data_IF_092328412597
#
_entry.id   IF_092328412597
#
_cell.length_a   1.000
_cell.length_b   1.000
_cell.length_c   1.000
_cell.angle_alpha   90.00
_cell.angle_beta   90.00
_cell.angle_gamma   90.00
#
_symmetry.space_group_name_H-M   'P 1'
#
loop_
_entity.id
_entity.type
_entity.pdbx_description
1 polymer ?
#
# COMPACT_ATOMS: atom_id res chain seq x y z
N UNK A 1 18.36 17.06 10.53
CA UNK A 1 17.31 16.59 10.42
C UNK A 1 17.16 15.73 9.05
N UNK A 2 17.26 14.07 8.45
CA UNK A 2 16.41 13.98 7.13
C UNK A 2 15.84 13.26 7.76
N UNK A 3 14.71 13.05 7.13
CA UNK A 3 13.51 12.10 6.52
C UNK A 3 14.09 11.32 5.94
N UNK A 4 14.23 9.82 6.33
CA UNK A 4 14.92 8.80 5.35
C UNK A 4 14.15 8.55 4.40
N UNK A 5 15.00 7.77 3.11
CA UNK A 5 14.33 7.47 1.76
C UNK A 5 14.32 5.90 1.96
N UNK A 6 12.80 5.33 1.55
CA UNK A 6 12.88 4.25 0.52
C UNK A 6 13.51 3.99 -0.66
N UNK A 7 13.96 2.88 -0.55
CA UNK A 7 14.62 2.57 -1.68
C UNK A 7 13.82 1.46 -1.88
N UNK A 8 13.09 1.14 -3.65
CA UNK A 8 12.66 -0.09 -3.75
C UNK A 8 13.34 -0.62 -5.18
N UNK A 9 13.78 -1.85 -4.90
CA UNK A 9 14.72 -2.99 -6.02
C UNK A 9 13.53 -3.47 -6.32
N UNK A 10 13.23 -4.25 -7.53
CA UNK A 10 12.22 -5.06 -8.37
C UNK A 10 13.30 -6.11 -8.64
N UNK A 11 13.05 -7.77 -8.47
CA UNK A 11 13.57 -8.72 -8.85
C UNK A 11 13.04 -9.35 -9.61
N UNK A 12 12.68 -9.99 -10.23
CA UNK A 12 12.24 -11.03 -11.19
C UNK A 12 12.28 -12.02 -11.17
N UNK A 13 11.97 -13.32 -11.63
CA UNK A 13 12.09 -14.49 -11.57
C UNK A 13 11.32 -15.27 -12.92
N UNK A 14 11.57 -16.16 -13.64
CA UNK A 14 10.97 -17.24 -14.14
C UNK A 14 11.55 -18.93 -14.32
N UNK A 15 10.74 -19.47 -14.58
CA UNK A 15 11.09 -20.82 -13.96
C UNK A 15 9.54 -22.06 -13.76
N UNK A 16 9.74 -23.50 -13.55
CA UNK A 16 8.43 -24.19 -13.47
C UNK A 16 8.35 -24.67 -11.97
N UNK A 17 9.30 -24.35 -10.89
CA UNK A 17 8.96 -24.24 -9.89
C UNK A 17 8.66 -23.43 -9.23
N UNK A 18 7.72 -22.67 -7.95
CA UNK A 18 7.52 -21.66 -7.66
C UNK A 18 8.38 -21.65 -6.73
N UNK A 19 8.89 -22.74 -5.63
CA UNK A 19 9.81 -22.84 -4.44
C UNK A 19 10.74 -22.10 -4.83
N UNK A 20 11.22 -22.36 -5.99
CA UNK A 20 12.87 -22.30 -6.70
C UNK A 20 13.17 -20.81 -6.76
N UNK A 21 12.03 -20.65 -7.60
CA UNK A 21 11.75 -19.03 -7.94
C UNK A 21 11.87 -18.07 -6.87
N UNK A 22 11.01 -18.28 -5.67
CA UNK A 22 11.01 -17.57 -4.54
C UNK A 22 12.13 -17.36 -3.64
N UNK A 23 12.86 -18.86 -3.98
CA UNK A 23 14.08 -18.71 -3.11
C UNK A 23 15.07 -17.82 -3.68
N UNK A 24 14.92 -17.83 -5.13
CA UNK A 24 16.22 -17.24 -5.83
C UNK A 24 16.32 -16.03 -5.56
N UNK A 25 15.00 -15.02 -5.54
CA UNK A 25 14.26 -13.60 -5.39
C UNK A 25 14.33 -13.39 -3.53
N UNK A 26 14.03 -14.14 -2.65
CA UNK A 26 14.27 -13.87 -1.56
C UNK A 26 15.90 -14.07 -0.94
N UNK A 27 16.36 -14.95 -2.01
CA UNK A 27 17.55 -14.72 -1.57
C UNK A 27 18.78 -13.53 -2.30
N UNK A 28 18.49 -13.08 -3.09
CA UNK A 28 18.83 -11.62 -3.56
C UNK A 28 18.19 -10.87 -2.89
N UNK A 29 17.51 -10.82 -1.87
CA UNK A 29 16.41 -9.32 -0.74
C UNK A 29 17.48 -9.71 0.38
N UNK A 30 18.53 -10.65 1.04
CA UNK A 30 18.86 -10.83 1.85
C UNK A 30 20.31 -10.20 1.83
N UNK A 31 20.97 -9.71 0.47
CA UNK A 31 22.11 -8.99 0.77
C UNK A 31 21.84 -7.99 0.30
N UNK A 32 20.90 -7.69 0.61
CA UNK A 32 20.51 -6.33 0.48
C UNK A 32 20.47 -5.34 2.05
N UNK A 33 20.59 -4.36 1.96
CA UNK A 33 20.67 -3.92 3.25
C UNK A 33 19.84 -3.08 3.98
N UNK A 34 19.40 -3.16 5.65
CA UNK A 34 18.04 -2.44 5.79
C UNK A 34 16.76 -2.79 5.63
N UNK A 35 16.63 -4.05 4.96
CA UNK A 35 15.26 -4.47 4.08
C UNK A 35 13.96 -4.23 4.90
N UNK A 36 12.87 -3.52 5.00
CA UNK A 36 12.17 -2.83 5.78
C UNK A 36 10.95 -3.94 5.75
N UNK A 37 10.61 -3.98 4.17
CA UNK A 37 9.26 -4.59 3.11
C UNK A 37 9.68 -5.72 2.14
N UNK A 38 8.92 -6.42 1.99
CA UNK A 38 9.24 -7.20 0.85
C UNK A 38 7.67 -7.76 0.52
N UNK A 39 7.43 -7.61 -0.70
CA UNK A 39 6.10 -7.56 -1.39
C UNK A 39 6.66 -8.90 -2.33
N UNK A 40 5.82 -9.80 -2.26
CA UNK A 40 5.70 -10.42 -3.34
C UNK A 40 4.42 -10.74 -4.39
N UNK A 41 5.07 -10.92 -5.34
CA UNK A 41 3.92 -10.84 -6.97
C UNK A 41 3.47 -11.93 -7.47
N UNK A 42 2.66 -13.20 -7.02
CA UNK A 42 2.66 -14.27 -7.65
C UNK A 42 1.36 -14.22 -8.45
N UNK A 43 1.28 -15.58 -9.13
CA UNK A 43 -0.16 -16.54 -9.42
C UNK A 43 -0.20 -17.79 -8.36
N UNK A 44 -1.40 -17.19 -7.80
CA UNK A 44 -2.27 -18.33 -7.20
C UNK A 44 -3.40 -19.37 -7.92
N UNK A 45 -3.65 -20.01 -7.81
CA UNK A 45 -5.13 -20.75 -8.63
C UNK A 45 -6.10 -21.07 -7.49
N UNK A 46 -5.28 -21.05 -6.37
CA UNK A 46 -6.73 -20.84 -5.06
C UNK A 46 -6.41 -20.03 -3.95
N UNK A 47 -7.28 -20.25 -2.80
CA UNK A 47 -7.06 -19.28 -1.88
C UNK A 47 -5.95 -20.57 -0.86
N UNK A 48 -5.88 -22.11 -1.42
CA UNK A 48 -5.17 -23.04 -0.47
C UNK A 48 -3.71 -22.41 -1.21
N UNK A 49 -3.57 -22.91 -2.07
CA UNK A 49 -2.10 -22.42 -2.84
C UNK A 49 -1.71 -20.85 -1.67
N UNK A 50 -2.74 -19.81 -2.03
CA UNK A 50 -2.10 -18.88 -1.63
C UNK A 50 -1.48 -18.80 -0.34
N UNK A 51 -2.69 -19.36 0.61
CA UNK A 51 -2.19 -19.83 2.08
C UNK A 51 -0.74 -20.62 1.99
N UNK A 52 -0.48 -21.60 1.14
CA UNK A 52 0.50 -22.27 1.28
C UNK A 52 1.91 -21.25 1.31
N UNK A 53 1.72 -20.53 0.02
CA UNK A 53 3.00 -19.57 -0.52
C UNK A 53 3.22 -18.35 0.20
N UNK A 54 2.40 -18.02 0.68
CA UNK A 54 1.78 -17.08 1.85
C UNK A 54 3.26 -17.70 3.48
N UNK A 55 2.70 -18.92 3.79
CA UNK A 55 3.15 -19.45 4.52
C UNK A 55 4.44 -20.03 4.18
N UNK A 56 5.08 -20.40 3.46
CA UNK A 56 6.21 -19.70 2.59
C UNK A 56 7.29 -18.98 2.90
N UNK A 57 6.76 -17.82 2.07
CA UNK A 57 7.46 -16.77 2.59
C UNK A 57 7.61 -16.22 3.68
N UNK A 58 6.79 -16.29 4.59
CA UNK A 58 6.55 -16.09 6.60
C UNK A 58 8.02 -16.72 6.74
N UNK A 59 7.77 -17.86 6.53
CA UNK A 59 8.85 -18.97 7.33
C UNK A 59 10.18 -18.66 6.46
N UNK A 60 10.52 -18.44 5.01
CA UNK A 60 11.57 -18.11 5.05
C UNK A 60 12.59 -16.74 5.41
N UNK A 61 11.80 -15.94 5.74
CA UNK A 61 11.94 -14.58 6.18
C UNK A 61 12.46 -15.23 7.45
N UNK A 62 11.37 -15.63 8.52
CA UNK A 62 12.06 -16.16 9.36
C UNK A 62 13.45 -16.54 9.65
N UNK A 63 13.70 -17.74 9.11
CA UNK A 63 14.58 -18.06 8.67
C UNK A 63 16.27 -17.79 8.73
N UNK A 64 16.01 -16.70 7.50
CA UNK A 64 16.91 -15.99 6.72
C UNK A 64 17.58 -14.42 6.83
N UNK A 65 16.53 -13.85 7.47
CA UNK A 65 16.62 -13.02 8.08
C UNK A 65 17.00 -12.29 9.54
N UNK A 66 17.82 -11.92 10.04
CA UNK A 66 18.19 -11.50 11.34
C UNK A 66 16.96 -10.08 11.69
N UNK A 67 16.78 -10.01 13.06
CA UNK A 67 15.67 -9.14 13.61
C UNK A 67 16.74 -7.92 13.68
N UNK A 68 16.02 -7.07 12.90
CA UNK A 68 14.59 -6.55 12.81
C UNK A 68 14.36 -7.20 11.22
N UNK A 69 13.56 -8.35 11.37
CA UNK A 69 12.94 -8.99 9.83
C UNK A 69 11.99 -8.14 9.25
N UNK A 70 12.23 -7.77 8.06
CA UNK A 70 11.25 -6.80 7.27
C UNK A 70 9.49 -7.60 7.12
N UNK A 71 8.80 -6.53 7.04
CA UNK A 71 7.26 -6.86 7.15
C UNK A 71 7.12 -7.82 5.69
N UNK A 72 6.24 -8.58 5.52
CA UNK A 72 5.95 -9.31 4.37
C UNK A 72 4.35 -9.45 4.03
N UNK A 73 4.70 -9.24 2.64
CA UNK A 73 3.21 -9.34 2.01
C UNK A 73 3.14 -9.98 0.68
N UNK A 74 2.28 -10.97 0.42
CA UNK A 74 1.97 -11.91 -0.73
C UNK A 74 0.67 -11.36 -1.69
N UNK A 75 1.06 -11.40 -2.49
CA UNK A 75 -0.33 -10.78 -3.55
C UNK A 75 -0.52 -11.42 -4.88
N UNK A 76 -1.84 -11.84 -4.71
CA UNK A 76 -2.09 -13.09 -5.47
C UNK A 76 -2.79 -12.16 -6.89
N UNK A 77 -1.66 -11.92 -7.61
CA UNK A 77 -2.13 -10.99 -8.40
C UNK A 77 -0.41 -11.31 -9.59
N UNK A 78 -0.79 -12.30 -10.84
CA UNK A 78 0.17 -12.82 -11.93
C UNK A 78 0.84 -11.48 -12.47
N UNK A 79 2.05 -11.31 -12.25
CA UNK A 79 2.97 -10.22 -13.05
C UNK A 79 2.71 -10.17 -14.32
N UNK A 80 3.04 -8.95 -15.26
CA UNK A 80 3.23 -9.12 -16.41
C UNK A 80 4.14 -9.73 -17.63
N UNK A 81 5.28 -9.63 -16.71
CA UNK A 81 6.56 -9.59 -17.52
C UNK A 81 7.47 -10.84 -16.69
N UNK A 82 6.85 -11.51 -15.37
CA UNK A 82 7.75 -12.74 -15.44
C UNK A 82 6.81 -13.73 -14.38
N UNK A 83 7.01 -14.46 -13.92
CA UNK A 83 6.02 -15.60 -13.14
C UNK A 83 6.14 -14.99 -11.93
N UNK A 84 7.24 -14.87 -10.97
CA UNK A 84 7.78 -14.13 -9.95
C UNK A 84 7.82 -12.30 -10.47
N UNK A 85 7.34 -11.36 -9.21
CA UNK A 85 7.99 -10.24 -8.56
C UNK A 85 8.11 -9.93 -7.73
N UNK A 86 9.15 -9.81 -7.06
CA UNK A 86 9.88 -9.29 -5.60
C UNK A 86 10.17 -7.96 -5.64
N UNK A 87 9.61 -6.94 -4.69
CA UNK A 87 9.73 -5.83 -4.45
C UNK A 87 10.50 -5.72 -2.90
N UNK A 88 11.58 -5.04 -3.08
CA UNK A 88 12.18 -5.19 -1.67
C UNK A 88 12.63 -3.49 -1.37
N UNK A 89 11.97 -2.86 -0.13
CA UNK A 89 11.78 -1.87 0.09
C UNK A 89 12.95 -2.04 1.18
N UNK A 90 14.17 -0.75 1.09
CA UNK A 90 15.71 -0.35 2.19
C UNK A 90 15.37 0.74 1.84
N UNK A 91 15.29 1.19 3.49
CA UNK A 91 16.17 2.52 3.89
C UNK A 91 17.52 2.78 3.04
N UNK A 92 17.14 3.91 2.77
CA UNK A 92 19.05 4.51 2.74
C UNK A 92 18.87 5.95 3.73
N UNK A 93 20.28 5.59 4.13
CA UNK A 93 20.86 5.90 5.16
C UNK A 93 20.74 7.71 5.19
N UNK A 94 20.00 7.87 6.18
CA UNK A 94 20.26 9.75 6.20
C UNK A 94 21.51 10.18 7.20
N UNK A 95 22.34 10.79 6.89
CA UNK A 95 23.58 10.68 6.98
C UNK A 95 24.24 10.81 8.23
N UNK A 96 23.53 11.80 8.92
CA UNK A 96 23.73 12.48 10.35
C UNK A 96 22.93 12.00 11.37
N UNK A 97 21.92 11.32 11.89
CA UNK A 97 21.32 11.15 12.92
C UNK A 97 21.08 9.41 13.16
N UNK A 98 21.56 9.18 14.29
CA UNK A 98 20.87 7.66 14.89
C UNK A 98 19.64 7.26 14.36
N UNK A 99 19.75 6.10 13.57
CA UNK A 99 18.45 5.82 12.97
C UNK A 99 18.34 4.53 13.30
N UNK A 100 17.34 4.39 14.40
CA UNK A 100 17.32 2.24 14.79
C UNK A 100 15.67 2.05 14.35
N UNK A 101 15.59 0.56 14.33
CA UNK A 101 15.08 -0.23 13.05
C UNK A 101 14.64 -1.09 14.18
N UNK A 102 13.41 -1.46 14.27
CA UNK A 102 12.86 -2.55 15.72
C UNK A 102 11.64 -3.10 15.19
N UNK A 103 11.87 -4.87 15.63
CA UNK A 103 10.61 -5.76 15.46
C UNK A 103 9.70 -5.37 16.44
N UNK A 104 8.60 -5.22 16.44
CA UNK A 104 7.79 -5.23 17.39
C UNK A 104 6.73 -5.92 17.18
N UNK A 105 5.80 -6.06 18.05
CA UNK A 105 4.26 -7.26 18.87
C UNK A 105 3.31 -6.52 19.53
N UNK A 106 2.11 -6.67 18.80
CA UNK A 106 1.29 -6.02 19.38
C UNK A 106 0.73 -6.88 20.57
N UNK A 107 -0.15 -6.90 21.47
CA UNK A 107 -0.46 -8.07 21.96
C UNK A 107 -1.26 -9.10 22.05
N UNK A 108 -1.71 -9.21 20.47
CA UNK A 108 -2.32 -9.99 19.72
C UNK A 108 -0.92 -11.01 18.92
N UNK A 109 0.03 -10.19 19.11
CA UNK A 109 1.06 -10.88 18.05
C UNK A 109 1.42 -10.58 16.72
N UNK A 110 0.72 -9.93 16.43
CA UNK A 110 0.52 -8.26 15.21
C UNK A 110 2.21 -8.39 15.09
N UNK A 111 3.05 -8.61 14.04
CA UNK A 111 4.32 -7.74 13.55
C UNK A 111 4.40 -6.95 13.26
N UNK A 112 5.17 -5.74 13.08
CA UNK A 112 5.72 -4.53 12.50
C UNK A 112 6.66 -4.05 12.89
N UNK A 113 7.29 -3.20 12.07
CA UNK A 113 9.01 -2.58 12.04
C UNK A 113 8.52 -0.94 12.95
N UNK A 114 9.30 -0.48 13.78
CA UNK A 114 9.24 0.72 14.40
C UNK A 114 10.48 1.46 13.74
N UNK A 115 10.41 2.57 12.85
CA UNK A 115 12.03 3.31 12.75
C UNK A 115 11.68 4.54 13.60
N UNK A 116 12.66 4.62 14.40
CA UNK A 116 12.83 5.91 14.93
C UNK A 116 14.40 6.99 15.21
N UNK A 117 14.15 7.99 14.95
CA UNK A 117 15.02 9.17 15.43
C UNK A 117 14.84 9.62 16.64
N UNK A 118 15.73 10.73 17.31
CA UNK A 118 15.40 11.66 17.95
C UNK A 118 14.16 12.56 18.21
N UNK A 119 13.13 12.53 16.55
CA UNK A 119 11.97 13.61 16.22
C UNK A 119 11.29 12.55 15.61
N UNK A 120 11.14 11.61 14.67
CA UNK A 120 10.00 11.00 14.47
C UNK A 120 10.22 9.09 14.71
N UNK A 121 8.71 8.93 14.44
CA UNK A 121 8.98 7.94 14.65
C UNK A 121 7.96 6.80 13.02
N UNK A 122 8.45 6.65 12.67
CA UNK A 122 7.81 5.90 11.28
C UNK A 122 7.12 4.11 11.39
N UNK A 123 5.82 3.86 11.72
CA UNK A 123 5.64 2.57 11.47
C UNK A 123 5.52 1.97 9.91
N UNK A 124 6.11 1.01 10.01
CA UNK A 124 6.16 0.07 8.49
C UNK A 124 5.22 -1.44 8.94
N UNK A 125 4.15 -1.50 8.50
CA UNK A 125 2.95 -2.74 8.85
C UNK A 125 2.87 -2.91 7.20
N UNK A 126 2.76 -4.90 7.42
CA UNK A 126 2.60 -5.31 6.32
C UNK A 126 1.48 -6.69 6.00
N UNK A 127 0.96 -7.12 5.46
CA UNK A 127 0.02 -8.72 5.82
C UNK A 127 -1.06 -8.43 6.47
N UNK A 128 -1.29 -7.23 6.76
CA UNK A 128 -2.74 -7.60 7.35
C UNK A 128 -3.81 -7.77 7.06
N UNK A 129 -3.97 -9.15 7.23
CA UNK A 129 -5.77 -9.98 6.58
C UNK A 129 -6.03 -10.33 7.89
N UNK A 130 -7.28 -11.00 7.17
CA UNK A 130 -8.35 -11.79 8.20
C UNK A 130 -7.17 -13.24 8.23
N UNK A 131 -7.80 -13.93 9.05
CA UNK A 131 -7.58 -14.84 9.42
C UNK A 131 -8.02 -16.15 8.82
N UNK A 132 -9.42 -16.13 8.61
CA UNK A 132 -10.29 -17.09 7.78
C UNK A 132 -10.95 -15.76 6.35
N UNK A 133 -9.76 -16.48 5.03
CA UNK A 133 -10.44 -15.72 3.62
C UNK A 133 -11.75 -16.15 3.07
N UNK A 134 -12.44 -17.42 3.61
CA UNK A 134 -13.82 -17.60 3.81
C UNK A 134 -14.77 -16.77 3.89
N UNK A 135 -14.52 -15.98 4.93
CA UNK A 135 -15.31 -14.84 5.52
C UNK A 135 -15.98 -13.76 4.21
N UNK A 136 -17.19 -13.48 4.46
CA UNK A 136 -17.46 -12.26 3.70
C UNK A 136 -16.46 -11.19 3.99
N UNK A 137 -16.44 -9.88 2.89
CA UNK A 137 -15.62 -8.93 2.54
C UNK A 137 -15.57 -7.80 3.74
N UNK A 138 -16.95 -7.74 4.38
CA UNK A 138 -17.20 -7.19 5.22
C UNK A 138 -16.34 -7.27 6.36
N UNK A 139 -16.13 -8.38 6.84
CA UNK A 139 -15.69 -9.53 7.83
C UNK A 139 -14.63 -9.23 7.70
N UNK A 140 -13.55 -9.88 6.43
CA UNK A 140 -12.47 -9.74 6.69
C UNK A 140 -11.98 -8.49 6.26
N UNK A 141 -12.24 -6.99 5.69
CA UNK A 141 -12.13 -5.77 6.32
C UNK A 141 -12.18 -5.48 7.84
N UNK A 142 -12.78 -5.74 8.22
CA UNK A 142 -13.62 -5.28 10.09
C UNK A 142 -11.68 -5.83 10.49
N UNK A 143 -11.64 -7.14 10.40
CA UNK A 143 -10.29 -8.30 11.06
C UNK A 143 -9.07 -7.80 10.35
N UNK A 144 -8.64 -7.00 9.13
CA UNK A 144 -7.92 -6.16 8.83
C UNK A 144 -7.36 -5.49 9.33
N UNK A 145 -8.34 -3.97 9.68
CA UNK A 145 -8.53 -2.98 10.24
C UNK A 145 -8.33 -3.06 11.68
N UNK A 146 -8.74 -3.53 12.47
CA UNK A 146 -8.50 -4.03 13.73
C UNK A 146 -7.43 -4.35 14.44
N UNK A 147 -6.52 -4.89 13.23
CA UNK A 147 -5.07 -5.40 13.38
C UNK A 147 -4.33 -3.88 13.07
N UNK A 148 -4.81 -2.88 12.24
CA UNK A 148 -3.97 -1.97 11.68
C UNK A 148 -4.23 -0.81 12.71
N UNK A 149 -5.50 -0.90 13.44
CA UNK A 149 -5.75 0.05 15.02
C UNK A 149 -5.14 -1.00 15.90
N UNK A 150 -5.02 -1.75 16.06
CA UNK A 150 -4.19 -2.88 17.61
C UNK A 150 -2.80 -2.31 17.61
N UNK A 151 -2.31 -1.59 15.99
CA UNK A 151 -0.47 -1.79 15.56
C UNK A 151 -0.71 -0.08 16.23
N UNK A 152 -1.83 0.83 15.54
CA UNK A 152 -1.32 2.62 16.17
C UNK A 152 -1.37 2.48 17.57
N UNK A 153 -2.94 1.85 17.90
CA UNK A 153 -2.64 1.88 19.82
C UNK A 153 -1.61 1.66 20.46
N UNK A 154 -0.60 0.58 19.98
CA UNK A 154 0.93 0.31 20.63
C UNK A 154 1.83 1.07 20.61
N UNK A 155 1.59 1.93 19.31
CA UNK A 155 2.07 3.37 19.44
C UNK A 155 1.68 4.31 19.71
N UNK A 156 0.94 4.70 20.47
CA UNK A 156 0.19 5.80 20.60
C UNK A 156 -0.31 6.67 19.56
N UNK A 157 -0.41 5.80 18.33
CA UNK A 157 -0.85 6.70 17.10
C UNK A 157 -2.65 6.44 16.80
N UNK A 158 -3.01 7.26 15.60
CA UNK A 158 -4.33 6.93 15.05
C UNK A 158 -4.25 6.49 13.89
N UNK A 159 -5.35 6.66 13.14
CA UNK A 159 -5.16 6.57 11.63
C UNK A 159 -5.10 7.77 10.73
N UNK A 160 -5.21 9.06 11.45
CA UNK A 160 -4.27 9.93 11.10
C UNK A 160 -3.27 10.27 10.72
N UNK A 161 -2.34 9.57 11.57
CA UNK A 161 -1.06 9.49 11.49
C UNK A 161 -0.21 8.33 10.43
N UNK A 162 -1.48 7.97 9.42
CA UNK A 162 -1.45 6.94 8.21
C UNK A 162 -0.88 7.91 6.92
N UNK A 163 0.39 7.78 6.57
CA UNK A 163 0.47 8.49 5.37
C UNK A 163 0.44 7.87 4.06
N UNK A 164 0.29 6.48 4.63
CA UNK A 164 0.69 5.57 3.11
C UNK A 164 -0.34 4.50 3.40
N UNK A 165 -0.86 3.55 2.14
CA UNK A 165 -1.83 2.31 3.03
C UNK A 165 -1.75 1.58 1.25
N UNK A 166 -1.84 0.60 1.05
CA UNK A 166 -1.93 -0.50 0.11
C UNK A 166 -3.10 -1.11 0.95
N UNK A 167 -3.99 -1.24 0.05
CA UNK A 167 -5.40 -2.21 0.09
C UNK A 167 -5.49 -3.46 -0.96
N UNK A 168 -4.51 -4.11 -1.24
CA UNK A 168 -5.32 -5.20 -2.04
C UNK A 168 -6.69 -5.99 -1.79
N UNK A 169 -7.52 -6.35 -2.70
CA UNK A 169 -8.68 -7.21 -2.41
C UNK A 169 -8.92 -7.71 -3.59
N UNK A 170 -9.63 -8.85 -3.31
CA UNK A 170 -9.50 -10.26 -3.90
C UNK A 170 -10.92 -9.56 -4.76
N UNK A 171 -11.03 -9.93 -5.98
CA UNK A 171 -12.11 -9.49 -6.55
C UNK A 171 -12.93 -8.31 -6.41
N UNK A 172 -12.44 -7.20 -6.33
CA UNK A 172 -12.36 -6.16 -6.11
C UNK A 172 -13.85 -5.80 -6.75
N UNK A 173 -13.87 -5.73 -7.73
CA UNK A 173 -14.95 -5.39 -8.75
C UNK A 173 -16.34 -6.11 -8.61
N UNK A 174 -16.27 -7.29 -7.72
CA UNK A 174 -17.55 -8.19 -8.02
C UNK A 174 -18.42 -7.76 -6.84
N UNK A 175 -19.43 -8.23 -7.75
CA UNK A 175 -21.06 -7.91 -6.57
C UNK A 175 -21.06 -9.42 -5.69
N UNK A 176 -20.91 -8.76 -4.30
CA UNK A 176 -20.87 -10.35 -2.97
C UNK A 176 -22.30 -9.55 -2.65
N UNK A 177 -23.49 -10.53 -2.16
CA UNK A 177 -24.29 -9.69 -1.22
C UNK A 177 -25.38 -8.48 -1.45
N UNK A 178 -24.90 -8.07 -2.69
CA UNK A 178 -25.96 -7.19 -3.06
C UNK A 178 -25.04 -5.77 -2.79
N UNK A 179 -23.87 -5.71 -2.76
CA UNK A 179 -22.71 -4.86 -2.69
C UNK A 179 -21.47 -5.45 -3.37
N UNK A 180 -20.72 -4.33 -4.00
CA UNK A 180 -19.44 -4.39 -4.80
C UNK A 180 -18.46 -4.31 -3.65
N UNK A 181 -17.79 -5.54 -3.34
CA UNK A 181 -16.55 -5.91 -3.00
C UNK A 181 -15.59 -4.59 -2.00
N UNK A 182 -15.06 -3.88 -3.29
CA UNK A 182 -14.75 -2.42 -2.64
C UNK A 182 -15.78 -1.15 -2.51
N UNK A 183 -16.82 -1.63 -2.17
CA UNK A 183 -18.11 -0.81 -1.39
C UNK A 183 -17.52 -1.30 -0.35
N UNK A 184 -18.00 -2.54 0.54
CA UNK A 184 -18.41 -3.39 1.52
C UNK A 184 -16.56 -2.80 2.48
N UNK A 185 -15.42 -2.79 1.29
CA UNK A 185 -14.76 -2.36 2.12
C UNK A 185 -14.37 -0.79 2.26
N UNK A 186 -14.78 0.07 1.91
CA UNK A 186 -14.91 1.29 1.98
C UNK A 186 -15.80 1.85 3.02
N UNK A 187 -16.64 0.94 3.09
CA UNK A 187 -17.88 0.88 4.29
C UNK A 187 -17.50 1.03 5.52
N UNK A 188 -16.80 -0.08 5.75
CA UNK A 188 -15.80 -0.74 6.58
C UNK A 188 -14.37 0.37 6.97
N UNK A 189 -13.90 0.80 6.22
CA UNK A 189 -13.14 2.03 6.39
C UNK A 189 -13.45 2.95 6.91
N UNK A 190 -14.79 3.76 6.43
CA UNK A 190 -15.17 4.70 6.87
C UNK A 190 -15.51 4.61 8.26
N UNK A 191 -16.27 3.64 8.78
CA UNK A 191 -16.52 3.14 10.69
C UNK A 191 -14.99 3.44 11.24
N UNK A 192 -13.85 2.72 10.75
CA UNK A 192 -12.76 2.74 11.94
C UNK A 192 -11.86 4.33 11.49
N UNK A 193 -12.38 4.57 9.96
CA UNK A 193 -12.04 6.23 10.27
C UNK A 193 -12.54 7.34 10.89
N UNK A 194 -13.49 7.05 11.33
CA UNK A 194 -15.06 8.28 12.42
C UNK A 194 -14.02 8.83 13.41
N UNK A 195 -13.47 7.71 14.37
CA UNK A 195 -12.73 7.88 15.52
C UNK A 195 -11.18 8.78 15.13
N UNK A 196 -10.79 8.97 14.20
CA UNK A 196 -9.77 9.59 14.04
C UNK A 196 -9.57 11.56 13.70
N UNK A 197 -9.31 12.49 14.29
CA UNK A 197 -9.01 13.67 13.51
C UNK A 197 -7.80 13.55 11.71
N UNK A 198 -8.28 14.26 11.36
CA UNK A 198 -7.72 14.12 9.91
C UNK A 198 -7.21 15.25 9.84
N UNK A 199 -6.53 16.04 10.45
CA UNK A 199 -5.51 17.45 10.30
C UNK A 199 -4.58 17.34 9.29
N UNK A 200 -3.60 16.39 8.52
CA UNK A 200 -3.32 16.24 7.60
C UNK A 200 -3.68 15.29 6.29
N UNK A 201 -5.01 15.45 6.37
CA UNK A 201 -5.91 15.09 5.38
C UNK A 201 -5.89 13.32 5.74
N UNK A 202 -6.59 12.31 4.49
CA UNK A 202 -6.56 10.88 4.69
C UNK A 202 -4.97 10.72 4.32
N UNK A 203 -4.66 9.46 4.39
CA UNK A 203 -3.37 8.55 3.79
C UNK A 203 -3.77 8.82 1.98
N UNK A 204 -2.25 8.62 1.46
CA UNK A 204 -2.17 8.87 0.30
C UNK A 204 -2.86 6.66 0.02
N UNK A 205 -3.56 6.66 -0.47
CA UNK A 205 -3.63 5.02 -0.82
C UNK A 205 -4.61 4.66 -1.89
N UNK A 206 -3.87 3.25 -2.25
CA UNK A 206 -4.05 2.37 -3.31
C UNK A 206 -5.26 1.53 -3.09
N UNK A 207 -5.97 1.02 -4.08
CA UNK A 207 -7.07 -0.15 -4.01
C UNK A 207 -6.46 -0.67 -5.38
N UNK A 208 -5.61 -1.72 -4.64
CA UNK A 208 -5.79 -3.24 -6.05
C UNK A 208 -6.22 -4.22 -5.69
N UNK A 209 -7.08 -4.80 -7.24
CA UNK A 209 -7.75 -5.97 -7.43
C UNK A 209 -6.77 -7.36 -7.15
N UNK A 210 -7.20 -7.98 -6.52
CA UNK A 210 -6.40 -9.33 -6.71
C UNK A 210 -7.37 -10.39 -6.85
N UNK A 211 -6.63 -11.49 -7.34
CA UNK A 211 -7.50 -13.01 -7.92
C UNK A 211 -7.42 -14.19 -6.65
N UNK A 212 -6.60 -13.58 -5.61
CA UNK A 212 -6.95 -14.78 -4.25
C UNK A 212 -6.07 -13.83 -3.17
N UNK A 213 -6.43 -14.27 -1.97
CA UNK A 213 -6.08 -13.81 -0.65
C UNK A 213 -6.93 -13.03 0.44
N UNK A 214 -7.94 -12.28 -0.37
CA UNK A 214 -9.40 -11.97 0.57
C UNK A 214 -8.63 -10.44 0.32
N UNK A 215 -8.93 -9.81 1.86
CA UNK A 215 -8.53 -8.54 1.93
C UNK A 215 -7.04 -8.29 2.52
N UNK A 216 -6.30 -7.44 1.89
CA UNK A 216 -4.89 -7.33 2.70
C UNK A 216 -4.71 -6.33 2.60
N UNK A 217 -3.96 -5.36 3.90
CA UNK A 217 -3.58 -3.87 4.25
C UNK A 217 -2.21 -4.26 4.90
N UNK A 218 -1.52 -2.86 3.96
CA UNK A 218 0.00 -3.03 4.08
C UNK A 218 -0.19 -1.42 4.54
N UNK A 219 0.52 -0.43 5.64
CA UNK A 219 0.79 0.95 5.77
C UNK A 219 2.13 1.34 6.07
N UNK A 220 2.38 2.68 6.56
CA UNK A 220 3.28 3.31 6.71
C UNK A 220 2.45 4.62 7.37
N UNK A 221 2.64 4.60 8.70
CA UNK A 221 2.38 6.13 9.72
C UNK A 221 3.62 6.58 10.26
N UNK A 222 3.62 7.53 10.30
CA UNK A 222 4.35 8.33 10.85
C UNK A 222 3.86 9.50 11.71
N UNK A 223 4.69 10.14 12.87
CA UNK A 223 4.34 10.77 14.25
C UNK A 223 5.79 11.84 14.51
N UNK A 224 5.57 12.58 14.76
CA UNK A 224 7.16 13.53 15.19
C UNK A 224 7.49 15.03 14.62
N UNK A 225 8.38 15.15 14.47
CA UNK A 225 9.19 16.48 13.93
C UNK A 225 9.00 16.53 12.61
N UNK A 226 8.12 16.28 11.80
CA UNK A 226 7.61 16.29 10.06
C UNK A 226 6.51 17.01 9.92
N UNK A 227 6.50 17.72 8.95
CA UNK A 227 5.82 18.34 8.12
C UNK A 227 4.87 17.17 7.20
N UNK A 228 3.32 16.75 7.30
CA UNK A 228 2.86 16.27 6.67
C UNK A 228 1.60 16.78 6.00
N UNK A 229 1.84 16.92 4.22
CA UNK A 229 0.60 17.93 3.64
C UNK A 229 -0.23 16.81 2.70
N UNK A 230 -1.22 16.97 2.81
CA UNK A 230 -1.96 16.05 1.64
C UNK A 230 -1.89 17.07 0.22
N UNK A 231 -1.76 16.17 -1.17
CA UNK A 231 -1.49 17.06 -2.50
C UNK A 231 -2.63 16.68 -2.77
N UNK A 232 -3.25 17.87 -3.27
CA UNK A 232 -4.85 17.98 -4.42
C UNK A 232 -4.31 17.91 -5.99
N UNK A 233 -5.10 17.40 -6.77
CA UNK A 233 -5.08 17.80 -8.18
C UNK A 233 -6.27 18.23 -8.17
N UNK A 234 -6.40 19.79 -8.94
CA UNK A 234 -7.45 20.52 -9.55
C UNK A 234 -8.03 20.09 -10.82
N UNK A 235 -7.49 19.09 -11.50
CA UNK A 235 -7.64 17.90 -12.82
C UNK A 235 -8.71 16.91 -12.38
N UNK A 236 -8.71 16.79 -10.99
CA UNK A 236 -9.49 15.32 -10.22
C UNK A 236 -10.05 16.05 -8.92
N UNK A 237 -11.58 15.51 -9.16
CA UNK A 237 -11.84 15.77 -8.05
C UNK A 237 -12.09 14.88 -6.71
N UNK A 238 -11.75 15.81 -5.28
CA UNK A 238 -11.08 14.36 -4.14
C UNK A 238 -11.85 13.09 -4.28
N UNK A 239 -11.11 12.46 -3.60
CA UNK A 239 -12.12 10.79 -3.76
C UNK A 239 -13.19 11.08 -2.40
N UNK A 240 -12.81 11.78 -1.33
CA UNK A 240 -13.58 11.63 -0.33
C UNK A 240 -15.13 12.37 -0.54
N UNK A 241 -14.99 12.98 -1.56
CA UNK A 241 -16.21 14.05 -1.66
C UNK A 241 -17.04 13.70 -3.37
N UNK A 242 -17.00 12.64 -3.57
CA UNK A 242 -17.80 11.65 -5.13
C UNK A 242 -18.80 11.57 -4.81
N UNK A 243 -19.62 12.49 -5.62
CA UNK A 243 -20.88 11.99 -5.62
C UNK A 243 -21.31 10.59 -5.69
N UNK A 244 -22.31 10.34 -4.97
CA UNK A 244 -23.31 9.20 -4.90
C UNK A 244 -23.23 8.29 -6.35
N UNK A 245 -23.43 8.84 -7.97
CA UNK A 245 -23.66 8.49 -8.91
C UNK A 245 -21.97 7.60 -9.47
N UNK A 246 -21.61 7.75 -8.80
CA UNK A 246 -19.92 7.13 -8.64
C UNK A 246 -19.63 5.74 -7.83
N UNK A 247 -20.16 6.21 -6.82
CA UNK A 247 -20.85 4.72 -5.53
C UNK A 247 -21.54 3.44 -6.07
N UNK A 248 -20.50 2.23 -6.95
CA UNK A 248 -21.52 1.05 -6.57
C UNK A 248 -21.94 0.59 -5.40
N UNK A 249 -23.43 0.66 -5.08
CA UNK A 249 -24.07 -0.04 -4.32
C UNK A 249 -25.60 0.06 -4.65
N UNK A 250 -25.87 -1.38 -4.63
CA UNK A 250 -27.73 -1.57 -4.04
C UNK A 250 -28.13 -1.98 -2.98
N UNK A 251 -27.61 -1.41 -1.96
CA UNK A 251 -28.01 -1.59 -0.67
C UNK A 251 -28.87 -0.34 -0.73
N UNK A 252 -30.21 -0.27 -0.24
CA UNK A 252 -31.05 1.17 -0.20
C UNK A 252 -31.40 1.65 0.82
N UNK A 253 -30.46 0.96 2.23
CA UNK A 253 -30.62 1.05 3.74
C UNK A 253 -29.41 2.28 4.05
N UNK A 254 -28.33 2.10 3.63
CA UNK A 254 -26.80 3.13 4.48
C UNK A 254 -26.37 3.70 3.00
N UNK A 255 -25.87 4.59 3.85
CA UNK A 255 -25.23 5.57 3.64
C UNK A 255 -24.04 4.98 3.13
N UNK A 256 -23.69 5.27 1.81
CA UNK A 256 -22.29 4.88 0.64
C UNK A 256 -21.16 5.95 1.34
N UNK A 257 -20.12 5.02 1.84
CA UNK A 257 -19.04 4.84 2.10
C UNK A 257 -17.94 6.03 1.11
N UNK A 258 -17.84 7.18 1.27
CA UNK A 258 -16.98 7.63 -0.28
C UNK A 258 -15.40 6.72 0.37
N UNK A 259 -14.68 6.76 -1.02
CA UNK A 259 -13.26 6.67 -0.83
C UNK A 259 -12.44 7.30 -0.35
N UNK A 260 -11.91 7.06 1.20
CA UNK A 260 -10.99 8.10 1.99
C UNK A 260 -9.75 8.29 1.52
N UNK A 261 -9.41 8.94 0.58
CA UNK A 261 -7.98 9.20 0.65
C UNK A 261 -7.66 10.01 0.02
N UNK A 262 -6.51 10.91 -0.31
CA UNK A 262 -5.79 12.09 -0.65
C UNK A 262 -5.83 11.52 -2.14
N UNK A 263 -5.45 12.66 -2.76
CA UNK A 263 -4.50 11.79 -4.33
C UNK A 263 -2.99 12.06 -4.22
N UNK A 264 -2.41 12.26 -2.89
CA UNK A 264 -1.10 12.43 -2.77
C UNK A 264 -0.75 12.87 -1.33
N UNK A 265 0.20 12.85 -1.08
CA UNK A 265 0.79 12.71 0.61
C UNK A 265 2.45 13.21 0.81
N UNK A 266 2.83 14.54 0.94
CA UNK A 266 4.30 14.35 1.25
C UNK A 266 4.38 14.78 3.09
N UNK A 267 5.53 13.72 2.87
CA UNK A 267 6.08 13.39 4.55
C UNK A 267 7.50 14.21 4.17
N UNK A 268 7.85 15.50 4.67
CA UNK A 268 8.92 16.27 4.65
C UNK A 268 9.44 16.74 6.18
N UNK A 269 10.96 16.85 6.41
CA UNK A 269 11.58 17.84 7.15
C UNK A 269 11.96 19.08 6.57
N UNK A 270 12.99 19.88 7.20
CA UNK A 270 13.45 21.10 6.49
C UNK A 270 14.24 21.02 4.96
N UNK A 271 14.60 19.66 5.10
CA UNK A 271 15.75 19.24 4.12
C UNK A 271 15.60 18.11 2.60
N UNK A 272 14.48 17.23 3.39
CA UNK A 272 13.79 16.31 2.44
C UNK A 272 12.79 16.14 2.30
N UNK A 273 12.38 15.98 1.29
CA UNK A 273 10.53 15.49 0.76
C UNK A 273 10.51 14.18 0.09
N UNK A 274 9.35 12.93 0.80
CA UNK A 274 9.35 11.72 0.28
C UNK A 274 7.48 12.05 -0.16
N UNK A 275 7.06 11.93 -1.42
CA UNK A 275 6.30 12.06 -1.77
C UNK A 275 5.23 11.08 -1.63
N UNK A 276 4.20 10.79 -1.56
CA UNK A 276 3.02 9.26 -1.66
C UNK A 276 2.40 9.65 -2.48
N UNK A 277 2.45 9.08 -3.77
CA UNK A 277 1.47 9.27 -4.77
C UNK A 277 -0.09 8.17 -4.53
N UNK A 278 -1.39 8.51 -4.19
CA UNK A 278 -2.28 7.35 -4.33
C UNK A 278 -2.55 6.53 -5.69
N UNK A 279 -2.93 5.38 -5.48
CA UNK A 279 -3.72 4.98 -7.25
C UNK A 279 -4.16 6.30 -8.10
N UNK A 280 -4.09 5.81 -9.19
CA UNK A 280 -4.58 7.38 -10.15
C UNK A 280 -4.95 6.30 -12.00
N UNK A 281 -5.71 6.86 -12.22
CA UNK A 281 -5.78 6.49 -13.42
C UNK A 281 -6.32 7.53 -14.56
N UNK A 282 -6.93 7.61 -15.54
CA UNK A 282 -7.36 8.43 -16.79
C UNK A 282 -9.08 9.00 -16.04
N UNK A 283 -8.67 9.56 -14.94
CA UNK A 283 -9.65 10.75 -14.48
C UNK A 283 -9.92 12.19 -14.49
N UNK A 284 -10.68 12.49 -15.23
CA UNK A 284 -10.82 14.26 -15.39
C UNK A 284 -12.55 14.43 -14.39
N UNK A 285 -12.10 15.43 -12.84
CA UNK A 285 -13.31 15.14 -12.50
C UNK A 285 -12.86 14.13 -11.63
N UNK A 286 -14.40 13.49 -11.74
CA UNK A 286 -14.77 12.29 -11.49
C UNK A 286 -15.35 10.98 -12.49
N UNK A 287 -14.77 11.43 -13.52
CA UNK A 287 -15.09 10.75 -14.35
C UNK A 287 -14.16 9.75 -15.00
N UNK A 288 -14.39 8.46 -15.26
CA UNK A 288 -12.81 8.09 -15.94
C UNK A 288 -12.94 8.30 -17.54
N UNK A 289 -12.25 8.63 -18.47
CA UNK A 289 -11.78 9.06 -19.49
C UNK A 289 -12.00 7.42 -20.42
N UNK A 290 -13.46 7.02 -20.97
CA UNK A 290 -13.82 6.26 -21.25
C UNK A 290 -13.05 6.00 -22.98
N UNK A 291 -11.71 6.08 -23.20
CA UNK A 291 -11.57 5.61 -24.49
C UNK A 291 -10.80 4.00 -24.54
N UNK A 292 -11.04 3.85 -26.00
CA UNK A 292 -10.47 2.85 -26.33
C UNK A 292 -8.88 2.38 -26.34
N UNK A 293 -8.29 3.60 -26.22
CA UNK A 293 -7.07 3.82 -26.31
C UNK A 293 -6.10 3.95 -24.80
N UNK A 294 -5.27 2.51 -24.78
CA UNK A 294 -4.57 2.71 -23.47
C UNK A 294 -3.53 3.48 -23.78
N UNK A 295 -2.91 3.85 -24.61
CA UNK A 295 -1.84 4.76 -24.81
C UNK A 295 -2.51 6.36 -23.73
N UNK A 296 -3.78 6.35 -24.78
CA UNK A 296 -4.08 8.16 -24.18
C UNK A 296 -4.41 8.07 -22.50
N UNK A 297 -5.56 7.12 -22.51
CA UNK A 297 -5.62 6.90 -20.91
C UNK A 297 -3.73 6.32 -20.27
N UNK A 298 -2.77 5.97 -20.25
CA UNK A 298 -1.45 5.52 -19.67
C UNK A 298 -0.89 7.71 -19.81
N UNK A 299 -1.17 8.27 -20.82
CA UNK A 299 -0.66 9.62 -20.74
C UNK A 299 -1.60 10.30 -20.04
N UNK A 300 -2.90 11.04 -19.81
CA UNK A 300 -3.76 10.91 -18.83
C UNK A 300 -3.37 10.66 -17.88
N UNK A 301 -3.17 9.53 -17.33
CA UNK A 301 -2.70 9.10 -16.02
C UNK A 301 -1.27 9.66 -15.67
N UNK A 302 0.04 9.65 -16.56
CA UNK A 302 0.78 10.31 -16.19
C UNK A 302 0.52 12.02 -15.98
N UNK A 303 0.18 13.03 -16.66
CA UNK A 303 0.15 14.03 -16.70
C UNK A 303 -0.82 14.21 -15.62
N UNK A 304 -1.63 13.52 -15.17
CA UNK A 304 -2.12 13.57 -13.60
C UNK A 304 -1.28 13.64 -12.26
N UNK A 305 -0.39 12.61 -12.49
CA UNK A 305 0.58 12.84 -11.44
C UNK A 305 1.91 13.49 -11.83
N UNK A 306 2.22 13.97 -12.66
CA UNK A 306 2.98 15.33 -12.92
C UNK A 306 2.24 16.78 -12.67
N UNK A 307 1.05 16.45 -12.56
CA UNK A 307 0.58 17.97 -12.40
C UNK A 307 0.33 17.84 -10.96
N UNK A 308 -0.47 16.88 -10.23
CA UNK A 308 -0.05 16.61 -8.68
C UNK A 308 1.32 17.26 -7.95
N UNK A 309 2.54 16.73 -8.38
CA UNK A 309 3.85 17.12 -7.62
C UNK A 309 4.61 18.43 -8.19
N UNK A 310 4.08 19.23 -9.14
CA UNK A 310 4.01 20.28 -9.56
C UNK A 310 5.70 20.13 -10.45
N UNK A 311 5.64 19.32 -11.13
CA UNK A 311 6.56 18.79 -12.32
C UNK A 311 5.98 19.21 -13.33
N UNK A 312 6.61 20.87 -13.84
CA UNK A 312 6.90 21.25 -15.27
C UNK A 312 6.79 20.30 -16.43
N UNK A 313 7.03 20.61 -17.56
CA UNK A 313 7.49 20.15 -18.54
C UNK A 313 8.68 19.86 -18.68
N UNK A 314 9.63 19.02 -18.30
CA UNK A 314 11.18 19.01 -18.11
C UNK A 314 11.69 18.54 -17.07
N UNK A 315 11.41 17.82 -15.62
CA UNK A 315 11.73 17.76 -14.72
C UNK A 315 11.27 15.75 -14.63
N UNK A 316 12.68 15.53 -14.56
CA UNK A 316 12.70 13.98 -14.58
C UNK A 316 12.04 13.59 -13.23
N UNK A 317 11.05 12.48 -13.27
CA UNK A 317 10.35 11.64 -12.44
C UNK A 317 11.25 10.99 -11.65
N UNK A 318 12.62 10.97 -11.29
CA UNK A 318 13.36 10.25 -10.50
C UNK A 318 13.00 9.98 -9.00
N UNK A 319 12.53 10.86 -8.22
CA UNK A 319 12.14 10.76 -7.33
C UNK A 319 10.94 10.30 -6.60
N UNK A 320 10.04 10.02 -7.72
CA UNK A 320 8.86 9.31 -6.95
C UNK A 320 8.79 7.74 -6.87
N UNK A 321 8.97 7.40 -5.31
CA UNK A 321 9.11 6.34 -4.69
C UNK A 321 7.45 5.59 -4.55
N UNK A 322 6.72 4.93 -5.63
CA UNK A 322 6.04 4.47 -6.17
C UNK A 322 6.69 2.61 -6.77
N UNK A 323 6.15 1.61 -6.53
CA UNK A 323 6.77 0.82 -6.56
C UNK A 323 5.51 0.15 -8.18
N UNK A 324 4.74 0.66 -8.95
CA UNK A 324 4.05 0.87 -9.42
C UNK A 324 4.09 1.72 -11.29
N UNK A 325 5.67 1.79 -10.99
CA UNK A 325 6.45 2.34 -12.25
C UNK A 325 6.52 0.89 -13.42
N UNK A 326 5.55 0.61 -13.72
CA UNK A 326 5.59 -0.52 -15.11
C UNK A 326 6.77 0.67 -16.02
N UNK A 327 7.90 0.31 -16.04
CA UNK A 327 8.71 0.56 -17.55
C UNK A 327 7.89 0.34 -18.77
N UNK A 328 8.03 1.49 -19.36
CA UNK A 328 7.12 1.41 -20.10
C UNK A 328 7.69 0.33 -21.29
N UNK A 329 6.62 -0.32 -21.94
CA UNK A 329 7.03 -1.21 -23.22
C UNK A 329 7.81 0.02 -24.50
N UNK A 330 8.99 -1.02 -24.27
CA UNK A 330 9.85 -0.64 -25.70
C UNK A 330 9.49 -1.90 -26.71
#
# INVERSE_FOLDING_TARGET
MKYHRIKCNLYKAEGNSWEQMAEELLSSAVREERVVRLVLFTRCTDNQEYKFQRSFLEQWVERHFVSPRPVVSLVAQKPLVANLVLEVHSLVEATDEALTIEEQFTSSSVRYLRIATSHYREIIAGGLCADDLNLPVREQSEQAFRKVEEILKAEQMNFGDIVRQWNYLERITDITHGNQCYQDFNDVRTLFYASSAWESGYPAATGIGTQYGGILIDFNAVSGEVDIVPLDNDWQRAAHVYSDEVLISHRADTEKGTPKFERGKSVSDRRQEVIYISGTAAIRGEESVTTGDVLLQTEITLENIQHLIGLEEGLSLIHISEPTRRRGIS
#
